data_IF_042744048768
#
_entry.id   IF_042744048768
#
_cell.length_a   1.000
_cell.length_b   1.000
_cell.length_c   1.000
_cell.angle_alpha   90.00
_cell.angle_beta   90.00
_cell.angle_gamma   90.00
#
_symmetry.space_group_name_H-M   'P 1'
#
loop_
_entity.id
_entity.type
_entity.pdbx_description
1 polymer ?
#
# COMPACT_ATOMS: atom_id res chain seq x y z
N UNK A 1 -12.05 -15.33 22.91
CA UNK A 1 -12.50 -13.98 22.59
C UNK A 1 -13.90 -13.28 21.78
N UNK A 2 -14.75 -12.98 22.27
CA UNK A 2 -16.13 -12.80 22.06
C UNK A 2 -16.62 -11.44 21.33
N UNK A 3 -16.97 -11.57 20.64
CA UNK A 3 -17.91 -10.82 19.87
C UNK A 3 -19.13 -10.67 19.13
N UNK A 4 -19.99 -10.83 20.58
CA UNK A 4 -21.46 -10.84 20.09
C UNK A 4 -22.38 -9.46 19.53
N UNK A 5 -23.22 -9.92 18.68
CA UNK A 5 -24.56 -8.92 19.07
C UNK A 5 -24.45 -7.65 18.38
N UNK A 6 -24.56 -7.17 17.72
CA UNK A 6 -25.49 -5.90 16.62
C UNK A 6 -26.83 -6.17 16.01
N UNK A 7 -27.81 -6.89 16.37
CA UNK A 7 -28.42 -6.91 14.88
C UNK A 7 -29.98 -6.60 15.88
N UNK A 8 -29.81 -5.18 17.40
CA UNK A 8 -30.69 -5.04 17.49
C UNK A 8 -31.03 -3.33 17.92
N UNK A 9 -29.72 -2.16 17.15
CA UNK A 9 -30.10 -0.90 17.38
C UNK A 9 -31.25 -0.53 16.96
N UNK A 10 -32.53 0.08 18.52
CA UNK A 10 -33.66 0.52 17.94
C UNK A 10 -33.72 1.73 17.90
N UNK A 11 -32.86 2.32 17.92
CA UNK A 11 -32.97 4.15 18.13
C UNK A 11 -31.51 4.34 17.36
N UNK A 12 -31.47 5.45 16.53
CA UNK A 12 -30.23 5.94 15.30
C UNK A 12 -29.27 6.29 15.84
N UNK A 13 -29.36 6.77 17.13
CA UNK A 13 -27.94 6.82 17.90
C UNK A 13 -27.33 5.40 18.29
N UNK A 14 -27.71 4.69 18.96
CA UNK A 14 -27.30 3.14 18.98
C UNK A 14 -26.23 3.17 17.57
N UNK A 15 -27.13 2.95 16.96
CA UNK A 15 -26.59 3.04 15.14
C UNK A 15 -25.17 3.35 14.80
N UNK A 16 -25.42 4.80 15.27
CA UNK A 16 -23.78 5.58 15.21
C UNK A 16 -22.89 5.00 16.17
N UNK A 17 -23.37 4.94 17.47
CA UNK A 17 -22.57 4.12 18.35
C UNK A 17 -21.81 3.41 18.16
N UNK A 18 -22.42 1.95 17.25
CA UNK A 18 -22.06 0.50 16.20
C UNK A 18 -21.30 1.23 15.37
N UNK A 19 -21.28 2.20 14.86
CA UNK A 19 -20.88 2.58 13.65
C UNK A 19 -19.72 3.48 12.91
N UNK A 20 -18.47 3.51 13.45
CA UNK A 20 -17.33 4.24 13.62
C UNK A 20 -17.32 5.03 12.29
N UNK A 21 -18.08 4.68 11.36
CA UNK A 21 -17.82 5.00 10.01
C UNK A 21 -19.64 6.04 9.82
N UNK A 22 -20.04 5.94 10.88
CA UNK A 22 -21.55 7.06 10.79
C UNK A 22 -21.69 8.17 11.21
N UNK A 23 -21.64 9.24 11.15
CA UNK A 23 -21.61 11.07 11.73
C UNK A 23 -23.14 10.99 11.37
N UNK A 24 -23.52 11.07 12.52
CA UNK A 24 -25.02 12.54 12.75
C UNK A 24 -24.63 13.85 12.83
N UNK A 25 -25.55 14.47 11.95
CA UNK A 25 -25.68 15.97 11.49
C UNK A 25 -26.66 16.81 12.57
N UNK A 26 -26.90 17.81 12.79
CA UNK A 26 -27.36 18.72 13.23
C UNK A 26 -28.94 18.55 13.16
N UNK A 27 -29.22 19.04 11.51
CA UNK A 27 -30.79 18.61 11.02
C UNK A 27 -31.05 17.10 11.31
N UNK A 28 -30.43 15.96 12.05
CA UNK A 28 -30.98 14.86 11.89
C UNK A 28 -31.23 14.05 10.32
N UNK A 29 -29.85 14.13 9.97
CA UNK A 29 -29.07 13.31 8.86
C UNK A 29 -28.03 12.82 9.40
N UNK A 30 -28.22 11.43 8.71
CA UNK A 30 -27.16 10.53 8.97
C UNK A 30 -25.91 10.27 7.84
N UNK A 31 -24.56 10.83 7.94
CA UNK A 31 -24.09 10.68 6.60
C UNK A 31 -23.09 9.47 7.16
N UNK A 32 -22.97 8.50 5.88
CA UNK A 32 -21.76 7.50 5.80
C UNK A 32 -20.68 8.51 5.40
N UNK A 33 -19.17 8.25 5.72
CA UNK A 33 -18.14 8.52 5.79
C UNK A 33 -17.42 7.95 4.74
N UNK A 34 -17.45 6.58 4.90
CA UNK A 34 -16.98 5.53 3.38
C UNK A 34 -17.53 6.13 2.16
N UNK A 35 -19.01 6.06 1.99
CA UNK A 35 -19.52 6.20 1.14
C UNK A 35 -20.01 8.05 0.38
N UNK A 36 -19.90 9.11 1.75
CA UNK A 36 -20.53 10.69 1.46
C UNK A 36 -21.58 10.36 1.62
N UNK A 37 -22.44 9.38 1.83
CA UNK A 37 -23.52 9.30 1.35
C UNK A 37 -24.58 9.80 2.06
N UNK A 38 -25.46 11.00 2.38
CA UNK A 38 -26.94 11.34 3.58
C UNK A 38 -27.83 10.76 3.50
N UNK A 39 -28.24 10.23 4.18
CA UNK A 39 -29.68 9.20 4.86
C UNK A 39 -30.35 10.41 5.74
N UNK A 40 -31.84 10.82 5.58
CA UNK A 40 -32.79 11.53 6.29
C UNK A 40 -33.26 10.48 6.87
N UNK A 41 -33.31 10.95 8.27
CA UNK A 41 -34.28 10.06 8.91
C UNK A 41 -35.62 10.69 9.18
N UNK A 42 -36.09 8.81 9.09
CA UNK A 42 -37.25 8.61 10.55
C UNK A 42 -36.65 7.04 10.72
N UNK A 43 -35.99 6.29 9.38
CA UNK A 43 -36.36 4.55 9.52
C UNK A 43 -34.80 4.16 9.96
N UNK A 44 -34.52 3.71 10.78
CA UNK A 44 -33.48 2.71 11.06
C UNK A 44 -33.24 1.77 10.26
N UNK A 45 -34.47 1.16 9.46
CA UNK A 45 -34.32 0.02 8.32
C UNK A 45 -33.76 0.22 7.09
N UNK A 46 -34.29 1.64 6.72
CA UNK A 46 -33.17 2.51 5.77
C UNK A 46 -31.74 2.86 6.35
N UNK A 47 -31.27 2.92 7.37
CA UNK A 47 -29.70 2.53 7.56
C UNK A 47 -28.90 1.26 7.40
N UNK A 48 -30.19 0.68 8.09
CA UNK A 48 -29.17 -0.85 7.86
C UNK A 48 -29.51 -1.34 6.39
N UNK A 49 -30.47 -1.30 5.69
CA UNK A 49 -29.96 -1.12 4.25
C UNK A 49 -28.90 -0.87 3.39
N UNK A 50 -28.60 0.47 3.80
CA UNK A 50 -27.55 1.09 3.26
C UNK A 50 -26.08 0.32 3.65
N UNK A 51 -26.06 0.11 5.08
CA UNK A 51 -24.49 -0.48 5.64
C UNK A 51 -24.38 -2.23 5.19
N UNK A 52 -25.63 -2.83 4.52
CA UNK A 52 -25.63 -4.08 4.26
C UNK A 52 -25.77 -4.17 2.33
N UNK A 53 -25.92 -2.77 2.04
CA UNK A 53 -25.81 -2.76 0.34
C UNK A 53 -24.65 -3.22 -0.14
N UNK A 54 -24.37 -3.78 -1.53
CA UNK A 54 -23.06 -4.06 -1.93
C UNK A 54 -22.23 -2.58 -2.14
N UNK A 55 -23.46 -2.30 -2.63
CA UNK A 55 -22.15 -0.34 -2.49
C UNK A 55 -21.54 0.06 -1.53
N UNK A 56 -22.04 0.16 -0.06
CA UNK A 56 -20.96 0.11 1.22
C UNK A 56 -20.47 -0.81 1.09
N UNK A 57 -20.54 -1.98 0.82
CA UNK A 57 -19.70 -3.27 1.44
C UNK A 57 -18.64 -3.38 0.47
N UNK A 58 -18.83 -2.60 -0.99
CA UNK A 58 -17.64 -2.33 -1.77
C UNK A 58 -16.94 -1.41 -1.31
N UNK A 59 -16.98 -0.31 -0.50
CA UNK A 59 -16.33 0.99 -0.56
C UNK A 59 -15.47 0.48 0.67
N UNK A 60 -16.35 -0.19 1.52
CA UNK A 60 -15.65 -0.56 2.89
C UNK A 60 -14.10 -1.54 3.25
N UNK A 61 -14.65 -2.31 2.32
CA UNK A 61 -13.57 -2.94 2.02
C UNK A 61 -12.13 -2.22 0.71
N UNK A 62 -12.60 -0.89 0.06
CA UNK A 62 -11.77 -0.39 -0.37
C UNK A 62 -10.69 0.30 0.89
N UNK A 63 -11.56 1.00 1.67
CA UNK A 63 -11.40 1.91 3.16
C UNK A 63 -10.84 1.28 4.32
N UNK A 64 -10.78 -0.35 4.16
CA UNK A 64 -9.96 -0.86 4.93
C UNK A 64 -9.04 -1.55 4.32
N UNK A 65 -8.46 -1.37 3.47
CA UNK A 65 -7.23 -1.87 2.44
C UNK A 65 -5.94 -1.08 2.51
N UNK A 66 -4.92 -2.07 3.53
CA UNK A 66 -4.21 -0.78 3.24
C UNK A 66 -3.14 -1.43 1.50
N UNK A 67 -3.38 -0.45 0.97
CA UNK A 67 -2.46 -0.38 -0.96
C UNK A 67 -1.02 -0.37 -0.67
N UNK A 68 -0.60 0.52 0.62
CA UNK A 68 0.78 0.77 0.46
C UNK A 68 1.67 -0.74 0.36
N UNK A 69 1.37 -1.79 0.93
CA UNK A 69 1.92 -3.26 0.88
C UNK A 69 2.70 -3.68 -0.44
N UNK A 70 1.86 -2.94 -1.38
CA UNK A 70 2.29 -3.24 -2.88
C UNK A 70 2.80 -2.25 -3.40
N UNK A 71 3.51 -0.95 -2.78
CA UNK A 71 4.35 -0.35 -3.38
C UNK A 71 5.54 -0.72 -3.73
N UNK A 72 6.00 -0.50 -4.69
CA UNK A 72 6.70 0.64 -5.50
C UNK A 72 5.60 0.44 -6.85
N UNK A 73 4.69 -0.80 -7.26
CA UNK A 73 4.62 -1.11 -8.59
C UNK A 73 3.18 -0.67 -8.22
N UNK A 74 2.74 -0.50 -7.68
CA UNK A 74 1.18 -0.36 -7.50
C UNK A 74 0.98 1.14 -6.77
N UNK A 75 0.52 2.28 -7.91
CA UNK A 75 0.46 3.44 -7.85
C UNK A 75 -0.65 4.08 -7.96
N UNK A 76 -1.07 5.17 -7.69
CA UNK A 76 -2.86 5.79 -8.17
C UNK A 76 -2.64 6.54 -9.65
N UNK A 77 -4.00 6.25 -9.77
CA UNK A 77 -3.50 6.45 -11.21
C UNK A 77 -3.99 8.27 -11.22
N UNK A 78 -3.25 8.79 -12.39
CA UNK A 78 -3.49 10.39 -12.40
C UNK A 78 -4.63 10.86 -12.66
N UNK A 79 -5.14 10.24 -13.52
CA UNK A 79 -6.62 10.77 -14.07
C UNK A 79 -7.93 10.05 -13.10
N UNK A 80 -7.60 8.86 -12.66
CA UNK A 80 -8.98 8.27 -12.48
C UNK A 80 -8.60 7.89 -10.96
N UNK A 81 -9.12 8.21 -10.00
CA UNK A 81 -8.67 8.10 -8.72
C UNK A 81 -9.47 6.58 -7.80
N UNK A 82 -10.36 5.88 -8.78
CA UNK A 82 -10.59 4.84 -8.55
C UNK A 82 -10.09 3.94 -9.15
N UNK A 83 -9.05 4.15 -9.66
CA UNK A 83 -8.08 2.66 -10.32
C UNK A 83 -6.63 2.90 -9.88
N UNK A 84 -5.70 2.13 -9.76
CA UNK A 84 -4.74 1.58 -9.83
C UNK A 84 -3.79 1.73 -10.89
N UNK A 85 -2.47 1.74 -11.04
CA UNK A 85 -1.78 1.83 -12.19
C UNK A 85 -0.76 1.22 -11.92
N UNK A 86 -0.46 0.08 -12.27
CA UNK A 86 0.66 -0.97 -12.00
C UNK A 86 1.90 -0.65 -12.94
N UNK A 87 3.06 -0.14 -12.35
CA UNK A 87 4.05 0.62 -13.01
C UNK A 87 4.90 -0.98 -14.57
N UNK A 88 4.64 -2.22 -13.58
CA UNK A 88 5.09 -3.72 -14.23
C UNK A 88 4.28 -3.40 -15.27
N UNK A 89 3.28 -3.70 -15.29
CA UNK A 89 2.21 -4.44 -16.75
C UNK A 89 2.09 -3.27 -17.22
N UNK A 90 2.26 -2.06 -16.91
CA UNK A 90 1.87 -0.98 -17.76
C UNK A 90 0.21 -0.95 -18.08
N UNK A 91 -0.70 -1.15 -17.42
CA UNK A 91 -2.31 -1.44 -16.91
C UNK A 91 -3.12 -0.98 -15.95
N UNK A 92 -3.96 -0.18 -16.10
CA UNK A 92 -5.06 0.34 -14.98
C UNK A 92 -5.41 -0.96 -14.54
N UNK A 93 -5.70 -0.80 -13.08
CA UNK A 93 -6.39 -1.92 -12.38
C UNK A 93 -7.73 -1.01 -11.25
N UNK A 94 -8.59 -1.79 -10.92
CA UNK A 94 -9.31 -1.64 -10.44
C UNK A 94 -8.94 -1.32 -8.71
N UNK A 95 -9.41 -0.17 -8.18
CA UNK A 95 -8.66 -0.32 -6.47
C UNK A 95 -9.66 -0.92 -5.68
N UNK A 96 -10.28 -1.54 -6.44
CA UNK A 96 -10.86 -2.99 -5.49
C UNK A 96 -9.85 -4.31 -4.86
N UNK A 97 -9.91 -4.55 -3.57
CA UNK A 97 -9.08 -5.24 -3.18
C UNK A 97 -8.62 -6.34 -3.81
N UNK A 98 -10.16 -7.19 -3.56
CA UNK A 98 -9.68 -8.60 -5.00
C UNK A 98 -9.42 -8.31 -6.05
N UNK A 99 -9.53 -7.42 -6.87
CA UNK A 99 -8.96 -7.41 -7.97
C UNK A 99 -6.85 -7.09 -8.04
N UNK A 100 -7.00 -6.28 -7.15
CA UNK A 100 -5.44 -6.18 -6.71
C UNK A 100 -4.70 -7.35 -6.26
N UNK A 101 -5.03 -8.09 -5.51
CA UNK A 101 -4.90 -9.50 -5.17
C UNK A 101 -4.60 -10.26 -6.13
N UNK A 102 -5.43 -10.75 -7.08
CA UNK A 102 -5.84 -11.53 -8.22
C UNK A 102 -4.69 -10.91 -9.13
N UNK A 103 -4.78 -9.70 -9.56
CA UNK A 103 -3.54 -9.02 -10.18
C UNK A 103 -2.15 -8.85 -9.70
N UNK A 104 -1.56 -8.70 -8.12
CA UNK A 104 -0.32 -9.31 -7.66
C UNK A 104 -0.10 -10.57 -7.77
N UNK A 105 -1.25 -11.69 -7.63
CA UNK A 105 -0.79 -12.71 -7.28
C UNK A 105 -0.60 -13.70 -8.74
N UNK A 106 -0.83 -12.68 -9.70
CA UNK A 106 -0.94 -13.57 -11.18
C UNK A 106 -0.15 -13.47 -11.70
N UNK A 107 -0.05 -14.72 -12.51
CA UNK A 107 1.69 -14.94 -13.22
C UNK A 107 2.85 -13.90 -14.14
N UNK A 108 1.92 -13.20 -14.85
CA UNK A 108 2.29 -12.20 -15.16
C UNK A 108 3.06 -10.79 -14.90
N UNK A 109 2.42 -10.61 -13.92
CA UNK A 109 2.78 -9.95 -12.89
C UNK A 109 4.24 -10.12 -11.77
N UNK A 110 4.19 -11.65 -11.56
CA UNK A 110 5.28 -12.07 -11.31
C UNK A 110 6.66 -12.51 -11.80
N UNK A 111 6.32 -12.58 -13.09
CA UNK A 111 7.59 -13.01 -14.03
C UNK A 111 7.55 -11.47 -14.17
N UNK A 112 7.09 -10.27 -14.45
CA UNK A 112 7.49 -8.90 -14.45
C UNK A 112 8.70 -8.62 -13.61
N UNK A 113 7.85 -8.93 -11.98
CA UNK A 113 8.67 -8.60 -10.98
C UNK A 113 9.84 -8.84 -11.23
N UNK A 114 9.87 -10.52 -10.91
CA UNK A 114 11.19 -10.70 -11.31
C UNK A 114 12.19 -10.35 -12.15
N UNK A 115 11.93 -10.17 -13.29
CA UNK A 115 12.48 -9.18 -14.32
C UNK A 115 13.21 -8.04 -13.77
N UNK A 116 12.31 -7.02 -13.38
CA UNK A 116 12.13 -5.62 -13.15
C UNK A 116 13.51 -6.01 -11.70
N UNK A 117 13.18 -6.80 -10.68
CA UNK A 117 14.38 -7.29 -9.91
C UNK A 117 15.37 -7.37 -10.01
N UNK A 118 16.04 -8.43 -11.21
CA UNK A 118 17.06 -8.70 -11.58
C UNK A 118 17.87 -7.68 -12.29
N UNK A 119 16.70 -6.92 -12.99
CA UNK A 119 17.49 -5.27 -14.43
C UNK A 119 17.64 -4.55 -13.25
N UNK A 120 17.75 -4.45 -12.26
CA UNK A 120 17.78 -3.10 -11.34
C UNK A 120 19.00 -3.80 -10.36
N UNK A 121 19.31 -5.27 -9.99
CA UNK A 121 20.56 -5.71 -9.35
C UNK A 121 21.41 -5.37 -10.30
N UNK A 122 21.48 -5.54 -11.91
CA UNK A 122 22.53 -5.57 -12.39
C UNK A 122 22.93 -4.19 -12.71
N UNK A 123 21.95 -3.17 -12.97
CA UNK A 123 22.51 -1.73 -13.02
C UNK A 123 22.75 -1.34 -12.04
N UNK A 124 22.76 -1.68 -11.00
CA UNK A 124 23.58 -1.29 -9.36
C UNK A 124 24.90 -1.82 -9.39
N UNK A 125 25.28 -2.90 -9.66
CA UNK A 125 26.36 -3.78 -10.19
C UNK A 125 27.33 -3.13 -11.06
N UNK A 126 26.75 -3.05 -12.30
CA UNK A 126 27.38 -2.12 -12.95
C UNK A 126 27.80 -0.61 -12.42
N UNK A 127 26.72 0.03 -12.41
CA UNK A 127 27.39 1.35 -11.36
C UNK A 127 28.30 1.47 -10.47
N UNK A 128 28.41 0.22 -9.83
CA UNK A 128 29.26 -0.10 -8.32
C UNK A 128 30.50 -0.45 -8.83
N UNK A 129 30.88 -0.76 -10.31
CA UNK A 129 31.68 -1.02 -10.77
C UNK A 129 32.66 0.31 -11.69
N UNK A 130 31.14 0.81 -12.07
CA UNK A 130 32.04 1.94 -12.93
C UNK A 130 32.30 3.19 -11.88
N UNK A 131 32.16 2.98 -10.71
CA UNK A 131 32.50 4.11 -9.75
C UNK A 131 33.95 3.32 -9.57
N UNK A 132 34.14 2.07 -8.92
CA UNK A 132 35.56 1.61 -8.22
C UNK A 132 36.56 1.84 -10.07
N UNK A 133 35.81 1.56 -10.59
CA UNK A 133 37.16 1.82 -12.39
C UNK A 133 37.71 3.28 -12.20
N UNK A 134 36.86 4.40 -11.88
CA UNK A 134 37.00 5.43 -11.86
C UNK A 134 37.81 5.73 -10.67
N UNK A 135 37.46 4.98 -9.17
CA UNK A 135 38.68 5.81 -8.42
C UNK A 135 39.83 5.05 -8.63
N UNK A 136 40.34 4.19 -9.36
CA UNK A 136 41.37 3.44 -9.55
C UNK A 136 42.07 4.16 -10.64
N UNK A 137 41.35 5.13 -11.47
CA UNK A 137 42.13 6.00 -13.24
C UNK A 137 42.54 6.74 -11.92
N UNK A 138 41.41 7.61 -11.20
CA UNK A 138 41.95 9.11 -10.51
C UNK A 138 43.05 8.95 -9.09
N UNK A 139 43.27 7.75 -8.99
CA UNK A 139 44.57 7.53 -8.26
C UNK A 139 45.98 7.35 -8.59
N UNK A 140 45.49 7.17 -10.04
CA UNK A 140 46.75 7.02 -11.01
C UNK A 140 46.91 8.61 -11.36
N UNK A 141 46.72 9.36 -11.68
CA UNK A 141 46.99 11.14 -11.76
C UNK A 141 47.68 11.88 -10.61
N UNK A 142 46.87 11.64 -9.41
CA UNK A 142 48.06 12.16 -8.07
C UNK A 142 48.51 11.24 -7.48
N UNK A 143 50.17 11.28 -7.56
CA UNK A 143 50.35 10.01 -6.93
C UNK A 143 52.14 10.04 -8.24
N UNK A 144 52.77 11.14 -8.10
CA UNK A 144 54.21 11.10 -7.89
C UNK A 144 54.63 12.03 -6.47
N UNK A 145 54.88 11.27 -5.59
CA UNK A 145 55.05 11.79 -3.87
C UNK A 145 54.44 10.28 -3.14
N UNK A 146 55.38 10.02 -2.64
CA UNK A 146 54.87 8.49 -1.95
C UNK A 146 54.67 8.59 -0.48
N UNK A 147 54.67 7.15 0.04
CA UNK A 147 54.42 7.06 1.29
C UNK A 147 54.03 6.25 2.03
N UNK A 148 53.98 5.09 2.37
CA UNK A 148 53.18 3.80 3.36
C UNK A 148 51.75 3.80 3.49
N UNK A 149 52.03 2.11 3.87
CA UNK A 149 51.12 1.30 4.51
C UNK A 149 49.85 1.21 5.92
N UNK A 150 48.84 0.60 5.67
CA UNK A 150 47.89 0.30 7.14
C UNK A 150 48.15 1.33 8.02
N UNK A 151 46.07 1.38 8.35
CA UNK A 151 45.13 0.14 8.38
C UNK A 151 44.01 0.63 8.03
N UNK A 152 43.06 0.61 7.83
CA UNK A 152 41.69 0.86 8.87
C UNK A 152 40.77 -0.71 8.65
N UNK A 153 40.83 -1.18 9.24
CA UNK A 153 38.86 -1.58 9.30
C UNK A 153 38.06 -1.94 8.64
N UNK A 154 38.19 -3.60 8.97
CA UNK A 154 37.10 -4.65 8.58
C UNK A 154 36.18 -4.68 10.00
N UNK A 155 34.95 -4.03 10.06
CA UNK A 155 33.53 -3.71 10.69
C UNK A 155 32.57 -3.91 9.54
N UNK A 156 32.02 -5.47 9.40
CA UNK A 156 31.08 -5.99 8.96
C UNK A 156 30.64 -5.64 10.51
N UNK A 157 28.84 -5.17 9.96
CA UNK A 157 27.69 -5.27 10.73
C UNK A 157 26.36 -5.11 9.76
N UNK A 158 26.33 -6.45 10.24
CA UNK A 158 24.38 -6.33 10.41
C UNK A 158 24.04 -7.07 9.12
N UNK A 159 23.95 -8.59 8.94
CA UNK A 159 23.06 -9.32 8.49
C UNK A 159 22.19 -9.72 9.83
N UNK A 160 20.60 -9.66 8.97
CA UNK A 160 19.49 -10.57 9.45
C UNK A 160 18.59 -10.04 10.66
N UNK A 161 17.60 -9.94 10.18
CA UNK A 161 16.55 -9.32 11.15
C UNK A 161 14.75 -9.49 10.37
N UNK A 162 14.90 -10.17 9.81
CA UNK A 162 13.01 -11.04 9.24
C UNK A 162 12.56 -11.23 10.59
N UNK A 163 11.60 -10.86 11.09
CA UNK A 163 10.91 -11.12 12.08
C UNK A 163 9.76 -12.00 11.94
N UNK A 164 9.68 -13.16 11.83
CA UNK A 164 8.30 -14.01 11.76
C UNK A 164 6.92 -13.48 12.68
N UNK A 165 5.99 -13.33 11.97
CA UNK A 165 4.64 -12.85 12.45
C UNK A 165 3.50 -13.95 12.07
N UNK A 166 4.04 -15.06 13.27
CA UNK A 166 2.62 -15.86 13.31
C UNK A 166 0.88 -14.99 13.24
#
# INVERSE_FOLDING_TARGET
SSSMASDGATTVSEFVDAHSDAELHDDGRVRCIVTGHEIKLPDVATLRAHWTSKKYLKMRAVAKYDFEKHSPWLILHKKDPHLMYCTLTRRPVSKQPKTIEGHVSGLRFLKLKSEAIARRKAEKAKAKEALTTARHKNKGEKGSGGGVDEEDGASDEGEEGWEEIE
#
